data_IF_776553302320
#
_entry.id   IF_776553302320
#
_cell.length_a   1.000
_cell.length_b   1.000
_cell.length_c   1.000
_cell.angle_alpha   90.00
_cell.angle_beta   90.00
_cell.angle_gamma   90.00
#
_symmetry.space_group_name_H-M   'P 1'
#
loop_
_entity.id
_entity.type
_entity.pdbx_description
1 polymer ?
#
# COMPACT_ATOMS: atom_id res chain seq x y z
N UNK A 1 32.90 -35.47 -22.15
CA UNK A 1 33.50 -37.11 -22.12
C UNK A 1 32.67 -37.58 -20.88
N UNK A 2 32.18 -38.41 -20.57
CA UNK A 2 31.27 -39.01 -19.64
C UNK A 2 31.81 -39.73 -18.31
N UNK A 3 31.04 -39.31 -17.20
CA UNK A 3 31.30 -39.49 -16.13
C UNK A 3 30.21 -38.61 -15.50
N UNK A 4 29.39 -39.45 -13.97
CA UNK A 4 28.78 -40.11 -13.97
C UNK A 4 29.44 -41.06 -12.62
N UNK A 5 29.00 -40.46 -11.56
CA UNK A 5 28.75 -40.70 -9.69
C UNK A 5 27.19 -40.13 -9.52
N UNK A 6 26.74 -40.67 -8.40
CA UNK A 6 26.06 -41.98 -8.60
C UNK A 6 26.08 -42.39 -7.00
N UNK A 7 25.80 -41.91 -5.72
CA UNK A 7 25.42 -42.26 -4.58
C UNK A 7 23.87 -41.09 -3.96
N UNK A 8 22.76 -41.50 -4.09
CA UNK A 8 22.54 -42.70 -3.20
C UNK A 8 22.30 -42.63 -1.65
N UNK A 9 21.46 -41.95 -1.43
CA UNK A 9 21.28 -42.23 0.07
C UNK A 9 19.07 -41.84 0.02
N UNK A 10 18.65 -42.91 0.57
CA UNK A 10 17.33 -43.78 0.75
C UNK A 10 16.80 -42.44 2.36
N UNK A 11 15.95 -41.66 1.99
CA UNK A 11 14.89 -41.61 2.92
C UNK A 11 13.21 -41.70 2.37
N UNK A 12 13.07 -42.93 2.99
CA UNK A 12 11.20 -43.10 2.80
C UNK A 12 10.53 -43.12 3.91
N UNK A 13 9.82 -42.09 3.42
CA UNK A 13 8.42 -42.06 4.80
C UNK A 13 7.51 -41.83 4.17
N UNK A 14 6.43 -42.64 4.69
CA UNK A 14 5.33 -43.56 3.83
C UNK A 14 3.86 -42.39 3.77
N UNK A 15 3.62 -42.24 2.64
CA UNK A 15 1.88 -42.07 2.57
C UNK A 15 0.84 -43.10 2.87
N UNK A 16 0.18 -42.26 4.17
CA UNK A 16 -0.67 -43.62 4.38
C UNK A 16 -1.69 -42.56 4.55
N UNK A 17 -2.99 -42.80 3.15
CA UNK A 17 -4.46 -42.63 2.79
C UNK A 17 -5.00 -43.86 2.99
N UNK A 18 -5.78 -44.00 4.48
CA UNK A 18 -7.46 -44.63 4.51
C UNK A 18 -8.47 -43.25 4.95
N UNK A 19 -9.40 -43.30 4.54
CA UNK A 19 -10.38 -42.34 5.11
C UNK A 19 -11.35 -42.91 6.50
N UNK A 20 -11.81 -42.08 7.14
CA UNK A 20 -13.07 -42.01 8.39
C UNK A 20 -13.80 -41.45 7.85
N UNK A 21 -15.22 -42.10 8.12
CA UNK A 21 -16.46 -41.35 7.29
C UNK A 21 -17.28 -41.28 7.96
N UNK A 22 -18.29 -41.05 9.28
CA UNK A 22 -19.29 -41.16 9.72
C UNK A 22 -19.38 -39.56 10.71
N UNK A 23 -20.45 -38.75 10.00
CA UNK A 23 -21.36 -39.02 8.90
C UNK A 23 -22.62 -38.72 9.51
N UNK A 24 -22.83 -37.99 10.64
CA UNK A 24 -24.00 -37.37 11.37
C UNK A 24 -23.90 -35.92 11.72
N UNK A 25 -23.20 -35.12 11.36
CA UNK A 25 -23.09 -33.93 11.92
C UNK A 25 -22.77 -33.25 10.46
N UNK A 26 -23.07 -34.14 9.55
CA UNK A 26 -22.65 -33.62 8.08
C UNK A 26 -23.68 -32.45 7.65
N UNK A 27 -25.03 -31.90 8.37
CA UNK A 27 -26.20 -31.91 7.50
C UNK A 27 -26.69 -30.26 8.63
N UNK A 28 -25.88 -29.97 9.59
CA UNK A 28 -26.42 -28.72 10.03
C UNK A 28 -25.90 -27.52 10.20
N UNK A 29 -24.22 -27.30 9.28
CA UNK A 29 -23.58 -26.65 8.87
C UNK A 29 -22.56 -26.59 7.21
N UNK A 30 -23.65 -27.02 6.20
CA UNK A 30 -23.46 -27.11 4.50
C UNK A 30 -23.73 -25.79 4.33
N UNK A 31 -22.57 -25.14 3.77
CA UNK A 31 -22.04 -25.84 2.41
C UNK A 31 -20.42 -25.33 1.83
N UNK A 32 -20.18 -26.52 1.97
CA UNK A 32 -19.12 -26.58 0.03
C UNK A 32 -17.44 -26.16 0.76
N UNK A 33 -17.04 -27.01 0.76
CA UNK A 33 -15.31 -26.82 0.01
C UNK A 33 -15.56 -26.78 -1.36
N UNK A 34 -14.71 -25.29 -1.65
CA UNK A 34 -14.00 -25.43 -3.01
C UNK A 34 -12.47 -25.35 -2.70
N UNK A 35 -11.30 -25.90 -3.11
CA UNK A 35 -10.25 -26.00 -3.34
C UNK A 35 -9.86 -25.26 -4.31
N UNK A 36 -9.13 -24.02 -3.54
CA UNK A 36 -8.03 -23.18 -4.61
C UNK A 36 -7.01 -23.06 -3.47
N UNK A 37 -6.02 -22.44 -4.19
CA UNK A 37 -4.95 -21.97 -3.51
C UNK A 37 -5.31 -21.11 -2.44
N UNK A 38 -4.88 -21.29 -1.44
CA UNK A 38 -4.73 -19.78 -0.40
C UNK A 38 -3.73 -18.88 -1.49
N UNK A 39 -4.36 -17.75 -2.08
CA UNK A 39 -3.88 -16.73 -2.59
C UNK A 39 -3.46 -16.16 -0.82
N UNK A 40 -1.86 -16.21 -0.81
CA UNK A 40 -1.27 -15.28 0.39
C UNK A 40 -1.22 -14.23 -0.37
N UNK A 41 -2.41 -13.18 0.24
CA UNK A 41 -2.65 -11.60 -0.05
C UNK A 41 -1.48 -10.90 -0.12
N UNK A 42 -0.08 -11.47 -0.07
CA UNK A 42 1.32 -10.79 -0.67
C UNK A 42 0.68 -9.86 -1.78
N UNK A 43 -0.39 -9.25 -1.23
CA UNK A 43 -0.59 -7.44 -2.61
C UNK A 43 0.66 -6.93 -2.70
N UNK A 44 1.57 -7.36 -3.59
CA UNK A 44 2.94 -7.71 -4.09
C UNK A 44 2.86 -6.03 -4.79
N UNK A 45 3.47 -5.10 -3.77
CA UNK A 45 3.95 -3.54 -4.46
C UNK A 45 5.22 -3.83 -5.15
N UNK A 46 5.61 -4.78 -5.89
CA UNK A 46 5.86 -5.06 -7.07
C UNK A 46 4.92 -4.97 -8.74
N UNK A 47 5.92 -3.95 -9.62
CA UNK A 47 4.83 -3.62 -10.55
C UNK A 47 4.20 -2.09 -10.50
N UNK A 48 4.41 -1.32 -9.25
CA UNK A 48 4.06 -0.11 -9.03
C UNK A 48 5.38 0.78 -9.98
N UNK A 49 6.52 0.33 -10.19
CA UNK A 49 7.47 0.92 -10.73
C UNK A 49 7.03 1.34 -12.29
N UNK A 50 5.92 0.45 -12.72
CA UNK A 50 5.65 0.96 -14.59
C UNK A 50 4.51 2.21 -14.15
N UNK A 51 4.12 2.63 -12.85
CA UNK A 51 3.42 3.65 -13.07
C UNK A 51 4.38 5.05 -12.93
N UNK A 52 3.76 5.56 -13.89
CA UNK A 52 4.47 6.90 -14.40
C UNK A 52 4.74 7.89 -12.98
N UNK A 53 4.32 7.94 -12.16
CA UNK A 53 4.44 9.11 -11.23
C UNK A 53 5.25 8.22 -10.41
N UNK A 54 5.18 6.98 -9.52
CA UNK A 54 6.18 6.00 -9.00
C UNK A 54 7.11 6.39 -9.81
N UNK A 55 8.02 5.62 -11.15
CA UNK A 55 8.87 5.36 -11.25
C UNK A 55 9.06 7.24 -11.44
N UNK A 56 8.54 8.05 -12.00
CA UNK A 56 8.95 9.62 -11.94
C UNK A 56 9.66 10.46 -9.96
N UNK A 57 9.03 9.84 -9.13
CA UNK A 57 9.17 9.50 -8.11
C UNK A 57 11.10 9.04 -7.76
N UNK A 58 10.60 7.96 -7.81
CA UNK A 58 11.91 7.02 -8.17
C UNK A 58 13.20 7.24 -8.43
N UNK A 59 12.91 7.62 -9.91
CA UNK A 59 13.82 8.61 -10.74
C UNK A 59 14.59 9.76 -10.26
N UNK A 60 13.95 10.88 -10.11
CA UNK A 60 14.11 12.16 -9.23
C UNK A 60 14.55 12.15 -7.63
N UNK A 61 14.08 11.29 -7.28
CA UNK A 61 14.53 11.54 -5.77
C UNK A 61 15.69 10.43 -5.21
N UNK A 62 15.60 9.74 -6.02
CA UNK A 62 16.96 7.80 -5.49
C UNK A 62 15.47 7.44 -4.79
N UNK A 63 14.90 7.08 -4.45
CA UNK A 63 13.80 6.25 -3.52
C UNK A 63 13.48 5.17 -4.46
N UNK A 64 13.51 4.27 -3.47
CA UNK A 64 12.91 2.27 -4.22
C UNK A 64 11.52 2.69 -3.92
N UNK A 65 10.91 1.34 -5.10
CA UNK A 65 9.67 1.03 -5.10
C UNK A 65 8.33 1.16 -4.15
N UNK A 66 8.87 0.72 -2.84
CA UNK A 66 7.88 0.34 -2.03
C UNK A 66 7.80 2.41 -1.54
N UNK A 67 9.55 2.91 -1.26
CA UNK A 67 9.31 4.05 -0.66
C UNK A 67 8.52 5.43 -1.57
N UNK A 68 8.57 5.39 -2.74
CA UNK A 68 7.75 6.05 -4.21
C UNK A 68 6.60 5.91 -3.62
N UNK A 69 6.12 4.82 -3.65
CA UNK A 69 4.78 3.89 -3.84
C UNK A 69 4.30 4.36 -2.38
N UNK A 70 4.67 3.91 -1.07
CA UNK A 70 3.92 4.17 0.14
C UNK A 70 3.90 5.71 0.44
N UNK A 71 5.47 6.55 0.05
CA UNK A 71 4.66 8.19 0.45
C UNK A 71 4.15 8.30 -0.36
N UNK A 72 3.85 7.93 -1.52
CA UNK A 72 2.32 8.24 -2.75
C UNK A 72 1.50 8.29 -1.86
N UNK A 73 0.85 7.14 -1.54
CA UNK A 73 -0.09 6.15 -1.17
C UNK A 73 -0.40 7.14 0.46
N UNK A 74 0.37 7.89 1.05
CA UNK A 74 0.56 8.34 2.18
C UNK A 74 -0.37 9.95 1.92
N UNK A 75 0.69 10.27 0.82
CA UNK A 75 -0.18 12.11 0.39
C UNK A 75 -1.56 11.54 -0.38
N UNK A 76 -1.89 11.14 -0.86
CA UNK A 76 -2.89 10.16 -1.72
C UNK A 76 -4.24 9.67 -0.40
N UNK A 77 -3.31 9.25 0.60
CA UNK A 77 -4.80 9.14 2.06
C UNK A 77 -4.91 9.86 2.61
N UNK A 78 -3.78 11.34 2.48
CA UNK A 78 -4.28 13.03 3.40
C UNK A 78 -5.15 13.23 2.11
N UNK A 79 -5.13 13.42 1.25
CA UNK A 79 -6.16 13.85 0.15
C UNK A 79 -7.37 13.60 0.08
N UNK A 80 -7.16 11.77 0.30
CA UNK A 80 -8.72 11.04 0.45
C UNK A 80 -9.52 11.79 1.75
N UNK A 81 -8.51 12.01 3.02
CA UNK A 81 -9.12 12.43 4.19
C UNK A 81 -9.45 13.82 4.59
N UNK A 82 -9.21 14.77 3.41
CA UNK A 82 -9.63 15.91 3.20
C UNK A 82 -10.13 16.48 1.85
N UNK A 83 -10.20 15.30 1.08
CA UNK A 83 -11.54 15.54 -0.08
C UNK A 83 -12.82 15.27 -0.31
N UNK A 84 -13.77 14.82 -0.02
CA UNK A 84 -15.30 14.36 -0.38
C UNK A 84 -14.67 13.42 -1.47
N UNK A 85 -15.67 12.52 -1.41
CA UNK A 85 -15.60 11.48 -2.00
C UNK A 85 -15.82 11.79 -3.32
N UNK A 86 -16.37 12.61 -4.22
CA UNK A 86 -16.39 13.07 -5.36
C UNK A 86 -15.06 13.68 -5.93
N UNK A 87 -14.45 14.50 -4.69
CA UNK A 87 -13.33 15.48 -5.26
C UNK A 87 -12.06 14.50 -5.34
N UNK A 88 -12.17 13.14 -4.71
CA UNK A 88 -11.09 12.30 -4.18
C UNK A 88 -11.35 11.48 -5.35
N UNK A 89 -12.50 10.81 -6.25
CA UNK A 89 -12.46 10.14 -7.09
C UNK A 89 -12.00 10.72 -8.52
N UNK A 90 -12.03 12.01 -8.85
CA UNK A 90 -11.67 12.85 -9.48
C UNK A 90 -10.14 12.87 -9.90
N UNK A 91 -9.66 12.95 -8.49
CA UNK A 91 -8.29 13.12 -8.00
C UNK A 91 -7.51 11.75 -8.20
N UNK A 92 -8.07 10.36 -7.88
CA UNK A 92 -7.84 9.49 -8.02
C UNK A 92 -8.11 8.64 -9.60
N UNK A 93 -8.66 8.81 -10.11
CA UNK A 93 -9.31 8.68 -11.92
C UNK A 93 -8.11 9.04 -12.46
N UNK A 94 -7.53 10.17 -12.08
CA UNK A 94 -6.07 10.47 -13.06
C UNK A 94 -4.91 10.04 -12.94
N UNK A 95 -4.88 9.09 -11.59
CA UNK A 95 -3.92 8.49 -11.35
C UNK A 95 -4.01 6.78 -11.10
N UNK A 96 -3.17 6.33 -12.25
CA UNK A 96 -3.61 4.34 -12.51
C UNK A 96 -3.14 3.81 -11.42
N UNK A 97 -3.90 2.92 -10.71
CA UNK A 97 -3.80 2.26 -9.68
C UNK A 97 -3.59 2.41 -8.38
N UNK A 98 -4.40 3.96 -8.04
CA UNK A 98 -4.57 4.59 -6.42
C UNK A 98 -4.54 3.74 -5.20
N UNK A 99 -5.66 2.50 -6.12
CA UNK A 99 -5.67 1.47 -4.51
C UNK A 99 -4.70 0.58 -4.46
N UNK A 100 -3.43 0.72 -4.72
CA UNK A 100 -2.35 -0.28 -4.97
C UNK A 100 -1.69 0.84 -4.05
N UNK A 101 -1.27 2.25 -4.83
CA UNK A 101 -0.61 3.19 -3.90
C UNK A 101 -1.24 3.55 -2.28
N UNK A 102 -2.22 3.21 -2.47
CA UNK A 102 -3.02 3.20 -0.97
C UNK A 102 -3.22 2.60 -0.08
N UNK A 103 -2.64 1.16 -0.69
CA UNK A 103 -2.28 0.14 -0.17
C UNK A 103 -0.73 -0.22 0.10
N UNK A 104 -0.16 0.68 -0.26
CA UNK A 104 1.38 0.65 0.14
C UNK A 104 2.12 1.45 0.90
N UNK A 105 0.86 2.43 1.31
CA UNK A 105 1.11 2.79 2.64
C UNK A 105 1.12 2.01 4.14
N UNK A 106 2.58 2.53 4.84
CA UNK A 106 3.05 1.57 5.79
C UNK A 106 1.61 1.36 6.85
N UNK A 107 1.07 0.01 7.23
CA UNK A 107 0.60 0.24 8.40
C UNK A 107 1.13 0.32 9.62
N UNK A 108 0.51 1.31 10.02
CA UNK A 108 1.51 2.09 11.51
C UNK A 108 0.35 1.67 12.59
N UNK A 109 0.43 0.14 12.32
CA UNK A 109 -0.41 -0.25 13.45
C UNK A 109 0.40 -1.08 14.42
N UNK A 110 0.93 0.03 15.64
CA UNK A 110 1.66 -0.28 16.81
C UNK A 110 0.41 1.07 17.67
N UNK A 111 0.80 0.08 18.58
CA UNK A 111 0.16 0.60 20.17
C UNK A 111 1.02 2.08 20.39
N UNK A 112 1.65 2.26 20.04
CA UNK A 112 2.72 3.41 20.71
C UNK A 112 2.00 4.95 19.11
N UNK A 113 1.88 4.54 18.13
CA UNK A 113 1.75 5.57 17.05
C UNK A 113 0.58 6.33 17.20
N UNK A 114 -0.72 5.66 16.37
CA UNK A 114 -1.85 6.23 16.16
C UNK A 114 -2.45 6.64 17.50
N UNK A 115 -2.19 5.74 19.13
CA UNK A 115 -2.80 6.04 19.84
C UNK A 115 -2.20 7.29 20.65
N UNK A 116 -0.99 7.18 20.43
CA UNK A 116 -0.15 8.11 21.08
C UNK A 116 -0.40 9.62 20.52
N UNK A 117 -0.74 9.81 18.83
CA UNK A 117 -1.24 10.89 18.02
C UNK A 117 -2.55 11.02 18.56
N UNK A 118 -3.54 10.27 18.60
CA UNK A 118 -4.96 10.51 18.96
C UNK A 118 -4.98 11.32 19.93
N UNK A 119 -4.08 10.51 20.89
CA UNK A 119 -4.49 10.92 22.56
C UNK A 119 -3.41 12.53 22.69
N UNK A 120 -2.64 13.30 21.61
CA UNK A 120 -2.58 14.71 21.54
C UNK A 120 -3.21 15.47 20.81
N UNK A 121 -3.77 14.78 19.55
CA UNK A 121 -4.78 15.54 18.13
C UNK A 121 -6.51 15.87 18.87
N UNK A 122 -6.70 14.86 20.35
CA UNK A 122 -7.53 15.72 20.96
C UNK A 122 -7.78 17.20 21.20
N UNK A 123 -6.80 17.70 21.07
CA UNK A 123 -6.38 19.44 21.37
C UNK A 123 -6.16 20.09 19.99
N UNK A 124 -5.97 19.44 19.03
CA UNK A 124 -4.83 20.00 17.78
C UNK A 124 -5.81 19.51 16.55
N UNK A 125 -6.51 19.20 16.44
CA UNK A 125 -7.47 19.04 15.16
C UNK A 125 -7.52 18.01 13.88
N UNK A 126 -8.08 17.39 13.34
CA UNK A 126 -7.87 16.67 12.46
C UNK A 126 -7.09 16.82 10.96
N UNK A 127 -6.90 18.29 10.83
CA UNK A 127 -6.01 18.72 9.75
C UNK A 127 -4.28 18.23 10.24
N UNK A 128 -4.08 18.73 11.56
CA UNK A 128 -2.94 18.28 12.20
C UNK A 128 -2.43 16.55 12.34
N UNK A 129 -3.77 15.65 12.32
CA UNK A 129 -3.77 14.67 12.43
C UNK A 129 -3.30 14.25 10.85
N UNK A 130 -3.97 14.53 10.32
CA UNK A 130 -3.97 14.10 8.58
C UNK A 130 -2.12 14.17 8.31
N UNK A 131 -1.49 15.63 8.62
CA UNK A 131 -0.46 16.20 8.74
C UNK A 131 0.89 14.73 8.99
N UNK A 132 0.17 14.72 10.15
CA UNK A 132 1.35 13.75 11.27
C UNK A 132 1.04 12.43 10.36
N UNK A 133 0.27 11.98 9.94
CA UNK A 133 -0.15 10.30 9.21
C UNK A 133 0.78 10.14 8.01
N UNK A 134 1.17 11.84 7.26
CA UNK A 134 2.14 11.67 6.42
C UNK A 134 3.62 11.45 7.36
N UNK A 135 3.96 11.91 8.17
CA UNK A 135 5.18 12.33 8.24
C UNK A 135 5.42 10.96 8.60
N UNK A 136 4.61 10.49 9.73
CA UNK A 136 4.84 9.08 10.46
C UNK A 136 4.66 7.86 9.41
N UNK A 137 4.04 8.11 8.18
CA UNK A 137 4.42 7.05 6.88
C UNK A 137 5.88 7.22 6.38
N UNK A 138 6.09 8.91 5.94
CA UNK A 138 7.62 8.74 5.71
C UNK A 138 8.58 8.39 7.02
N UNK A 139 8.18 8.87 7.90
CA UNK A 139 9.33 7.96 8.93
C UNK A 139 9.31 6.51 9.06
N UNK A 140 8.35 5.97 8.97
CA UNK A 140 8.33 4.43 8.63
C UNK A 140 8.74 3.70 7.58
N UNK A 141 8.98 4.46 6.75
CA UNK A 141 9.67 3.90 5.36
C UNK A 141 10.87 4.69 5.09
N UNK A 142 11.31 4.90 6.36
CA UNK A 142 12.48 5.34 6.27
C UNK A 142 13.11 6.13 5.40
N UNK A 143 11.73 7.29 5.23
CA UNK A 143 12.66 8.59 3.82
C UNK A 143 12.10 9.73 4.51
N UNK A 144 13.53 10.93 4.94
CA UNK A 144 13.17 12.21 5.07
C UNK A 144 12.35 13.07 4.73
N UNK A 145 12.03 13.76 6.25
CA UNK A 145 10.55 14.51 5.68
C UNK A 145 10.88 15.84 4.73
N UNK A 146 11.97 16.19 4.03
CA UNK A 146 12.20 17.01 3.87
C UNK A 146 12.20 15.79 1.79
N UNK A 147 11.96 15.37 1.89
CA UNK A 147 11.14 14.61 0.54
C UNK A 147 9.55 14.70 0.18
N UNK A 148 8.81 15.46 1.08
CA UNK A 148 7.91 15.69 0.98
C UNK A 148 7.36 16.62 0.05
N UNK A 149 7.99 18.13 -0.07
CA UNK A 149 7.75 18.90 -0.49
C UNK A 149 8.21 18.81 -2.20
N UNK A 150 8.95 17.83 -2.44
CA UNK A 150 9.69 17.55 -3.65
C UNK A 150 8.88 16.15 -4.68
N UNK A 151 8.29 15.43 -3.56
CA UNK A 151 7.58 14.36 -4.08
C UNK A 151 5.73 15.30 -4.10
N UNK A 152 5.48 16.02 -3.38
CA UNK A 152 4.46 16.69 -3.93
C UNK A 152 4.08 17.41 -5.37
N UNK A 153 6.02 18.06 -5.56
CA UNK A 153 6.38 18.89 -6.82
C UNK A 153 5.89 18.01 -7.79
N UNK A 154 6.29 16.61 -7.29
CA UNK A 154 6.13 15.80 -9.23
C UNK A 154 5.00 15.42 -9.18
N UNK A 155 4.01 14.87 -7.90
CA UNK A 155 2.64 14.98 -7.94
C UNK A 155 2.01 15.76 -8.83
N UNK A 156 2.02 17.08 -8.67
CA UNK A 156 1.65 18.45 -9.12
C UNK A 156 2.24 18.03 -10.58
N UNK A 157 3.14 18.23 -11.20
CA UNK A 157 4.33 17.91 -12.39
C UNK A 157 2.76 16.89 -13.17
N UNK A 158 3.17 15.70 -12.33
CA UNK A 158 2.23 14.27 -13.03
C UNK A 158 1.00 14.71 -13.50
N UNK A 159 0.09 15.59 -12.59
CA UNK A 159 -1.34 15.27 -12.58
C UNK A 159 -1.51 16.45 -13.95
N UNK A 160 -0.90 17.60 -13.59
CA UNK A 160 -0.75 18.84 -14.89
C UNK A 160 -0.87 18.42 -16.22
N UNK A 161 0.50 16.77 -16.39
CA UNK A 161 0.59 16.45 -18.13
C UNK A 161 -0.50 15.33 -18.51
N UNK A 162 -1.32 14.82 -17.07
CA UNK A 162 -2.02 13.76 -17.26
C UNK A 162 -3.63 14.27 -17.82
N UNK A 163 -3.90 15.71 -16.72
CA UNK A 163 -4.90 16.19 -16.25
C UNK A 163 -5.44 17.46 -16.27
N UNK A 164 -4.61 18.11 -16.47
CA UNK A 164 -4.55 19.56 -16.40
C UNK A 164 -4.67 20.18 -14.89
N UNK A 165 -4.91 21.52 -15.01
CA UNK A 165 -4.45 22.49 -13.32
C UNK A 165 -6.07 22.03 -12.58
N UNK A 166 -7.14 21.30 -13.13
CA UNK A 166 -7.96 21.16 -11.97
C UNK A 166 -8.10 20.13 -11.55
N UNK A 167 -7.10 19.04 -11.21
CA UNK A 167 -6.88 17.64 -10.88
C UNK A 167 -5.41 18.08 -9.58
N UNK A 168 -5.02 19.02 -10.42
CA UNK A 168 -3.55 19.93 -9.45
C UNK A 168 -4.30 20.77 -8.35
N UNK A 169 -5.41 20.93 -8.40
CA UNK A 169 -6.01 22.01 -7.67
C UNK A 169 -6.88 21.24 -6.19
N UNK A 170 -7.52 20.13 -6.64
CA UNK A 170 -7.76 19.15 -5.81
C UNK A 170 -6.58 18.61 -5.35
N UNK A 171 -5.30 17.91 -6.01
CA UNK A 171 -4.19 17.91 -4.99
C UNK A 171 -4.06 18.41 -3.86
N UNK A 172 -3.66 19.65 -4.22
CA UNK A 172 -3.46 21.01 -3.04
C UNK A 172 -4.64 21.67 -2.49
N UNK A 173 -5.40 20.80 -2.90
CA UNK A 173 -7.14 20.86 -1.69
C UNK A 173 -7.07 20.29 -0.90
N UNK A 174 -6.52 18.83 -1.04
CA UNK A 174 -6.23 17.58 -0.28
C UNK A 174 -5.19 17.33 0.37
N UNK A 175 -4.02 18.21 -0.03
CA UNK A 175 -2.87 18.48 0.72
C UNK A 175 -2.85 19.59 1.98
N UNK A 176 -3.54 20.21 1.70
CA UNK A 176 -3.77 21.64 2.40
C UNK A 176 -3.53 21.55 3.55
N UNK A 177 -3.11 20.65 4.47
CA UNK A 177 -2.91 20.34 6.01
C UNK A 177 -1.51 20.04 6.13
N UNK A 178 -0.50 20.25 4.93
CA UNK A 178 0.87 20.30 5.11
C UNK A 178 1.56 21.32 4.64
N UNK A 179 0.49 22.16 3.95
CA UNK A 179 1.09 23.68 3.25
C UNK A 179 0.50 24.64 4.78
#
# INVERSE_FOLDING_TARGET
MKRLILVSSILLSALATIPAQAGWLDNITGNKEATAPAAEATTSVAGLADNALVGNVMSQLGLSEAQAAGGLGSLLSLAQSNLGSSDFSTLSDSIPGTDALLAAVPSLAGDSGMSGLLSKAGDMGSSFQGAAMVYDSFEALGISKEYVEPMVGIAKQYLQQQSGDGTVDLLMKGLGSLM
#
